data_IF_591742549577
#
_entry.id   IF_591742549577
#
_cell.length_a   1.000
_cell.length_b   1.000
_cell.length_c   1.000
_cell.angle_alpha   90.00
_cell.angle_beta   90.00
_cell.angle_gamma   90.00
#
_symmetry.space_group_name_H-M   'P 1'
#
loop_
_entity.id
_entity.type
_entity.pdbx_description
1 polymer ?
#
# COMPACT_ATOMS: atom_id res chain seq x y z
N UNK A 1 -75.22 -23.00 41.31
CA UNK A 1 -73.97 -22.65 41.85
C UNK A 1 -72.52 -23.80 41.62
N UNK A 2 -71.57 -23.20 40.51
CA UNK A 2 -70.55 -24.39 40.54
C UNK A 2 -69.62 -23.34 39.15
N UNK A 3 -68.52 -22.44 39.86
CA UNK A 3 -67.90 -21.18 38.82
C UNK A 3 -66.36 -21.15 39.52
N UNK A 4 -65.68 -21.93 38.40
CA UNK A 4 -64.54 -21.54 39.49
C UNK A 4 -63.04 -22.48 39.70
N UNK A 5 -62.41 -23.38 38.67
CA UNK A 5 -62.18 -24.26 38.57
C UNK A 5 -60.71 -24.22 37.21
N UNK A 6 -60.23 -23.22 37.20
CA UNK A 6 -59.48 -23.12 35.99
C UNK A 6 -59.08 -21.74 35.50
N UNK A 7 -57.76 -21.12 36.43
CA UNK A 7 -56.80 -20.50 35.43
C UNK A 7 -55.62 -20.71 36.84
N UNK A 8 -54.84 -21.63 37.45
CA UNK A 8 -54.11 -21.26 37.75
C UNK A 8 -52.57 -22.17 36.95
N UNK A 9 -52.40 -23.03 35.71
CA UNK A 9 -51.98 -23.47 35.04
C UNK A 9 -51.13 -23.31 34.00
N UNK A 10 -51.27 -21.85 33.71
CA UNK A 10 -50.34 -20.74 32.44
C UNK A 10 -49.71 -20.17 32.47
N UNK A 11 -49.04 -19.55 34.25
CA UNK A 11 -48.28 -18.70 33.95
C UNK A 11 -46.47 -19.50 34.31
N UNK A 12 -46.38 -20.20 34.63
CA UNK A 12 -44.98 -20.81 34.32
C UNK A 12 -44.55 -21.62 33.03
N UNK A 13 -45.07 -21.08 31.96
CA UNK A 13 -44.97 -21.67 30.52
C UNK A 13 -44.00 -19.96 29.96
N UNK A 14 -44.88 -19.24 30.46
CA UNK A 14 -44.16 -17.79 29.77
C UNK A 14 -43.11 -17.40 30.24
N UNK A 15 -42.90 -17.88 32.00
CA UNK A 15 -41.21 -17.33 32.34
C UNK A 15 -40.01 -17.87 31.71
N UNK A 16 -40.12 -19.25 31.87
CA UNK A 16 -39.50 -19.90 30.91
C UNK A 16 -38.98 -20.17 29.13
N UNK A 17 -39.76 -19.47 28.56
CA UNK A 17 -39.95 -18.94 27.70
C UNK A 17 -39.43 -17.68 27.02
N UNK A 18 -39.68 -16.91 28.09
CA UNK A 18 -38.87 -15.48 27.84
C UNK A 18 -37.26 -15.39 28.42
N UNK A 19 -37.06 -16.77 29.55
CA UNK A 19 -35.08 -16.58 29.30
C UNK A 19 -34.75 -17.56 28.35
N UNK A 20 -35.53 -18.36 27.66
CA UNK A 20 -34.93 -19.04 26.49
C UNK A 20 -34.70 -17.96 25.82
N UNK A 21 -35.58 -17.34 25.18
CA UNK A 21 -35.54 -16.04 24.14
C UNK A 21 -34.35 -15.02 24.83
N UNK A 22 -33.89 -14.98 25.64
CA UNK A 22 -32.94 -13.90 26.00
C UNK A 22 -31.25 -14.72 25.92
N UNK A 23 -31.61 -15.85 26.43
CA UNK A 23 -30.61 -16.35 26.23
C UNK A 23 -29.74 -16.51 24.80
N UNK A 24 -31.12 -17.06 23.74
CA UNK A 24 -30.70 -17.38 22.63
C UNK A 24 -30.38 -16.00 22.09
N UNK A 25 -30.67 -14.79 22.23
CA UNK A 25 -30.47 -13.29 21.98
C UNK A 25 -29.28 -12.87 22.33
N UNK A 26 -28.62 -13.59 23.59
CA UNK A 26 -27.65 -13.32 24.27
C UNK A 26 -26.34 -14.34 23.16
N UNK A 27 -26.49 -15.38 23.09
CA UNK A 27 -25.90 -16.63 22.44
C UNK A 27 -25.34 -16.05 21.53
N UNK A 28 -26.99 -15.60 20.48
CA UNK A 28 -26.69 -14.64 19.26
C UNK A 28 -25.79 -13.82 19.12
N UNK A 29 -25.67 -12.74 19.52
CA UNK A 29 -24.93 -11.51 19.62
C UNK A 29 -23.69 -11.94 20.09
N UNK A 30 -23.16 -12.68 20.98
CA UNK A 30 -21.90 -12.99 21.17
C UNK A 30 -21.28 -13.58 19.65
N UNK A 31 -21.95 -14.41 19.08
CA UNK A 31 -21.51 -15.70 18.32
C UNK A 31 -21.34 -14.41 16.73
N UNK A 32 -22.34 -13.72 16.70
CA UNK A 32 -22.64 -12.83 15.78
C UNK A 32 -21.54 -11.58 15.99
N UNK A 33 -20.78 -11.19 16.61
CA UNK A 33 -19.91 -10.46 17.02
C UNK A 33 -18.34 -11.28 17.39
N UNK A 34 -18.34 -12.30 17.75
CA UNK A 34 -17.34 -13.23 17.00
C UNK A 34 -17.05 -13.47 15.71
N UNK A 35 -18.28 -13.61 14.61
CA UNK A 35 -18.17 -13.76 13.17
C UNK A 35 -17.48 -12.42 12.46
N UNK A 36 -18.11 -10.91 13.05
CA UNK A 36 -17.83 -10.10 12.83
C UNK A 36 -16.24 -9.62 12.70
N UNK A 37 -16.00 -10.00 13.76
CA UNK A 37 -14.30 -9.69 14.11
C UNK A 37 -13.50 -10.44 13.56
N UNK A 38 -13.98 -12.09 13.28
CA UNK A 38 -13.11 -12.71 12.49
C UNK A 38 -13.29 -12.19 10.78
N UNK A 39 -14.46 -11.97 10.60
CA UNK A 39 -14.40 -11.18 9.19
C UNK A 39 -13.39 -10.35 8.50
N UNK A 40 -13.62 -9.14 9.75
CA UNK A 40 -12.44 -8.08 9.98
C UNK A 40 -11.41 -8.61 9.97
N UNK A 41 -10.74 -9.55 10.90
CA UNK A 41 -9.49 -9.86 10.35
C UNK A 41 -9.17 -10.48 9.33
N UNK A 42 -10.16 -11.11 8.52
CA UNK A 42 -9.60 -11.71 7.42
C UNK A 42 -9.22 -10.83 6.14
N UNK A 43 -9.90 -10.00 6.58
CA UNK A 43 -10.08 -9.01 5.54
C UNK A 43 -8.79 -7.94 5.56
N UNK A 44 -8.71 -7.74 6.80
CA UNK A 44 -7.08 -6.91 7.25
C UNK A 44 -5.87 -7.23 6.48
N UNK A 45 -6.12 -9.12 6.72
CA UNK A 45 -4.92 -9.88 6.45
C UNK A 45 -4.56 -9.86 4.76
N UNK A 46 -5.88 -9.55 3.76
CA UNK A 46 -5.80 -10.01 2.73
C UNK A 46 -5.50 -8.53 2.18
N UNK A 47 -5.84 -7.42 2.85
CA UNK A 47 -5.51 -5.82 2.29
C UNK A 47 -4.16 -5.61 2.98
N UNK A 48 -3.71 -6.27 4.03
CA UNK A 48 -1.73 -6.01 4.44
C UNK A 48 -1.50 -6.77 3.59
N UNK A 49 -1.48 -8.01 2.52
CA UNK A 49 -1.05 -8.39 1.29
C UNK A 49 -0.99 -8.18 0.86
N UNK A 50 -1.95 -7.45 0.03
CA UNK A 50 -2.11 -6.61 -1.52
C UNK A 50 -0.97 -5.26 -0.96
N UNK A 51 -1.55 -4.54 0.28
CA UNK A 51 -0.57 -3.39 0.40
C UNK A 51 1.01 -3.40 0.43
N UNK A 52 1.16 -4.55 1.20
CA UNK A 52 2.82 -4.99 1.20
C UNK A 52 3.64 -5.44 -0.56
N UNK A 53 2.84 -6.37 -0.92
CA UNK A 53 3.16 -6.65 -2.55
C UNK A 53 3.06 -5.35 -3.13
N UNK A 54 2.16 -4.28 -3.32
CA UNK A 54 2.07 -2.76 -3.48
C UNK A 54 3.59 -2.04 -3.87
N UNK A 55 3.60 -2.08 -2.17
CA UNK A 55 4.58 -1.52 -1.61
C UNK A 55 5.76 -1.48 -1.92
N UNK A 56 6.34 -3.35 -2.47
CA UNK A 56 7.59 -3.86 -2.83
C UNK A 56 7.79 -3.54 -4.32
N UNK A 57 6.78 -3.55 -5.12
CA UNK A 57 6.63 -3.69 -6.37
C UNK A 57 7.09 -1.99 -6.70
N UNK A 58 6.54 -0.61 -5.82
CA UNK A 58 6.60 0.59 -5.73
C UNK A 58 7.93 0.83 -5.29
N UNK A 59 8.90 0.06 -4.29
CA UNK A 59 10.21 -0.03 -3.98
C UNK A 59 11.12 0.02 -5.19
N UNK A 60 10.78 -1.04 -5.85
CA UNK A 60 11.49 -1.59 -6.99
C UNK A 60 10.88 -0.85 -8.09
N UNK A 61 10.17 -0.38 -8.86
CA UNK A 61 9.76 0.33 -9.92
C UNK A 61 10.66 1.74 -9.08
N UNK A 62 10.35 2.47 -7.82
CA UNK A 62 11.41 3.45 -8.35
C UNK A 62 12.50 3.76 -8.22
N UNK A 63 13.09 2.69 -7.84
CA UNK A 63 14.67 2.58 -8.12
C UNK A 63 15.19 1.92 -9.49
N UNK A 64 14.21 1.01 -10.50
CA UNK A 64 14.64 1.66 -11.67
C UNK A 64 14.35 2.98 -12.32
N UNK A 65 12.95 3.19 -12.24
CA UNK A 65 13.13 4.41 -12.48
C UNK A 65 14.05 5.79 -12.07
N UNK A 66 14.86 6.03 -11.46
CA UNK A 66 15.67 6.49 -10.61
C UNK A 66 16.80 6.92 -11.41
N UNK A 67 17.40 5.27 -11.88
CA UNK A 67 18.55 4.61 -12.38
C UNK A 67 18.08 5.63 -13.99
N UNK A 68 17.12 4.96 -14.97
CA UNK A 68 16.71 5.09 -15.72
C UNK A 68 16.79 6.93 -15.86
N UNK A 69 16.12 7.71 -14.85
CA UNK A 69 16.22 9.27 -15.14
C UNK A 69 17.57 9.86 -14.77
N UNK A 70 18.38 9.18 -13.75
CA UNK A 70 20.05 9.91 -13.61
C UNK A 70 20.73 9.41 -15.03
N UNK A 71 19.88 8.50 -15.84
CA UNK A 71 21.09 8.34 -17.14
C UNK A 71 20.55 9.20 -18.25
N UNK A 72 19.45 9.82 -17.94
CA UNK A 72 19.14 10.93 -19.06
C UNK A 72 19.53 12.35 -18.55
N UNK A 73 20.28 12.46 -17.50
CA UNK A 73 20.69 13.75 -16.80
C UNK A 73 22.47 13.62 -17.64
N UNK A 74 22.71 12.42 -17.76
CA UNK A 74 24.37 11.94 -18.22
C UNK A 74 24.58 12.68 -19.49
N UNK A 75 23.76 12.06 -20.28
CA UNK A 75 23.33 12.59 -21.65
C UNK A 75 23.41 13.75 -22.12
N UNK A 76 24.43 15.32 -21.85
CA UNK A 76 24.42 16.47 -22.09
C UNK A 76 25.00 16.93 -23.31
N UNK A 77 25.64 16.08 -23.90
CA UNK A 77 25.88 15.82 -25.35
C UNK A 77 24.85 15.84 -26.30
N UNK A 78 23.56 14.97 -26.26
CA UNK A 78 23.45 14.10 -27.40
C UNK A 78 21.88 14.87 -27.40
N UNK A 79 21.21 15.63 -27.18
CA UNK A 79 20.66 16.64 -27.26
C UNK A 79 20.56 17.45 -28.27
N UNK A 80 22.09 17.78 -28.79
CA UNK A 80 22.78 18.75 -29.59
C UNK A 80 21.75 17.88 -31.22
N UNK A 81 22.48 16.36 -30.94
CA UNK A 81 21.88 15.26 -32.09
C UNK A 81 21.18 14.78 -32.38
N UNK A 82 19.91 15.69 -31.37
CA UNK A 82 18.44 15.75 -31.57
C UNK A 82 17.93 16.65 -32.52
N UNK A 83 18.63 17.75 -32.23
CA UNK A 83 18.36 19.00 -33.04
C UNK A 83 18.59 18.55 -34.46
N UNK A 84 19.67 17.96 -34.83
CA UNK A 84 19.72 17.98 -36.50
C UNK A 84 19.14 17.05 -37.27
N UNK A 85 18.69 16.23 -36.85
CA UNK A 85 17.56 15.21 -37.74
C UNK A 85 18.15 14.08 -38.30
N UNK A 86 17.29 13.09 -38.79
CA UNK A 86 17.34 11.76 -38.77
C UNK A 86 18.55 10.59 -38.09
N UNK A 87 19.69 11.10 -37.88
CA UNK A 87 20.34 9.80 -36.85
C UNK A 87 20.36 10.47 -35.49
N UNK A 88 18.99 11.19 -35.24
CA UNK A 88 18.46 11.10 -33.51
C UNK A 88 17.90 9.88 -33.13
N UNK A 89 17.92 8.60 -33.86
CA UNK A 89 16.64 7.25 -33.25
C UNK A 89 17.87 6.78 -33.26
N UNK A 90 18.92 6.88 -33.70
CA UNK A 90 20.16 5.66 -33.29
C UNK A 90 21.10 6.48 -31.91
N UNK A 91 21.26 7.98 -31.73
CA UNK A 91 21.48 8.49 -30.53
C UNK A 91 21.26 7.45 -28.96
N UNK A 92 22.28 7.71 -28.21
CA UNK A 92 22.37 7.35 -27.34
C UNK A 92 21.57 7.83 -26.39
N UNK A 93 20.83 9.36 -26.53
CA UNK A 93 20.34 9.74 -25.73
C UNK A 93 18.31 9.21 -26.39
N UNK A 94 18.49 9.27 -27.43
CA UNK A 94 17.06 8.44 -28.26
C UNK A 94 17.39 7.21 -27.09
N UNK A 95 17.90 6.44 -26.84
CA UNK A 95 18.42 4.56 -26.43
C UNK A 95 17.21 4.87 -25.07
N UNK A 96 18.35 6.27 -24.53
CA UNK A 96 18.54 6.69 -23.08
C UNK A 96 16.68 6.60 -22.33
N UNK A 97 15.70 7.60 -23.84
CA UNK A 97 14.81 8.35 -23.10
C UNK A 97 13.74 6.91 -23.85
N UNK A 98 14.06 6.29 -24.68
CA UNK A 98 12.89 5.11 -24.44
C UNK A 98 12.79 4.09 -23.41
N UNK A 99 14.48 3.66 -23.15
CA UNK A 99 15.03 3.32 -21.74
C UNK A 99 13.81 3.56 -20.49
N UNK A 100 14.00 4.84 -20.23
CA UNK A 100 13.17 5.76 -19.53
C UNK A 100 11.74 5.78 -19.64
N UNK A 101 11.05 6.02 -20.56
CA UNK A 101 9.63 5.84 -20.79
C UNK A 101 9.62 4.39 -20.49
N UNK A 102 10.07 3.20 -20.95
CA UNK A 102 9.44 1.76 -20.62
C UNK A 102 9.28 1.89 -19.41
N UNK A 103 10.52 2.22 -18.33
CA UNK A 103 10.14 1.75 -16.76
C UNK A 103 9.39 3.28 -16.09
N UNK A 104 8.98 4.24 -16.81
CA UNK A 104 7.93 5.17 -16.53
C UNK A 104 6.36 4.73 -16.67
N UNK A 105 6.30 3.62 -17.60
CA UNK A 105 5.28 2.60 -17.60
C UNK A 105 4.71 1.83 -16.42
N UNK A 106 5.81 0.92 -16.33
CA UNK A 106 5.83 -0.26 -15.11
C UNK A 106 5.89 0.57 -13.75
N UNK A 107 6.35 1.69 -13.36
CA UNK A 107 6.28 2.68 -13.06
C UNK A 107 5.28 3.52 -12.12
N UNK A 108 4.60 3.91 -13.16
CA UNK A 108 3.20 4.64 -13.47
C UNK A 108 2.34 2.97 -12.73
N UNK A 109 2.51 1.84 -13.26
CA UNK A 109 1.95 0.79 -12.71
C UNK A 109 1.81 0.42 -11.31
N UNK A 110 2.98 0.71 -10.95
CA UNK A 110 3.04 0.53 -9.31
C UNK A 110 2.55 1.43 -8.48
N UNK A 111 2.36 2.37 -8.53
CA UNK A 111 1.95 3.72 -8.27
C UNK A 111 0.66 4.02 -8.51
N UNK A 112 0.24 3.04 -9.12
CA UNK A 112 -2.04 3.01 -9.45
C UNK A 112 -1.97 1.77 -8.36
N UNK A 113 -1.22 1.06 -8.53
CA UNK A 113 -1.41 -0.28 -7.23
C UNK A 113 -1.36 0.22 -5.77
N UNK A 114 -0.62 1.20 -5.50
CA UNK A 114 -0.88 2.12 -4.30
C UNK A 114 -1.66 2.49 -4.34
N UNK A 115 -2.33 3.67 -5.26
CA UNK A 115 -3.61 4.57 -5.12
C UNK A 115 -4.85 3.26 -4.87
N UNK A 116 -4.57 2.52 -5.59
CA UNK A 116 -5.79 1.60 -4.88
C UNK A 116 -6.05 0.86 -4.04
N UNK A 117 -4.85 0.98 -3.52
CA UNK A 117 -4.94 0.49 -1.68
C UNK A 117 -4.98 1.75 -1.08
N UNK A 118 -5.38 2.79 -1.15
CA UNK A 118 -5.15 4.31 -0.02
C UNK A 118 -6.88 4.04 0.39
N UNK A 119 -7.91 3.86 -0.21
CA UNK A 119 -9.45 3.58 0.40
C UNK A 119 -9.04 2.56 1.56
N UNK A 120 -8.92 1.27 0.91
CA UNK A 120 -8.41 0.27 1.58
C UNK A 120 -8.11 0.27 3.45
N UNK A 121 -6.52 0.83 3.08
CA UNK A 121 -5.32 1.46 3.89
C UNK A 121 -5.98 2.08 5.01
N UNK A 122 -7.00 2.89 4.58
CA UNK A 122 -7.30 3.74 5.96
C UNK A 122 -9.15 3.94 6.62
N UNK A 123 -9.74 2.50 5.46
CA UNK A 123 -10.82 1.96 6.01
C UNK A 123 -10.82 0.86 7.28
N UNK A 124 -9.25 0.03 7.06
CA UNK A 124 -9.24 -0.83 7.58
C UNK A 124 -8.12 -1.11 8.72
N UNK A 125 -6.96 0.32 8.50
CA UNK A 125 -6.27 0.54 9.19
C UNK A 125 -6.46 1.93 10.20
N UNK A 126 -5.54 2.65 9.34
CA UNK A 126 -5.88 3.58 9.69
C UNK A 126 -5.64 5.02 8.68
N UNK A 127 -5.56 6.42 9.16
CA UNK A 127 -4.75 7.50 8.47
C UNK A 127 -3.80 7.79 8.42
N UNK A 128 -2.48 6.83 8.99
CA UNK A 128 -1.20 6.52 9.39
C UNK A 128 -0.48 5.78 7.75
N UNK A 129 -1.47 4.44 7.80
CA UNK A 129 -0.63 3.77 6.47
C UNK A 129 -1.43 4.59 5.19
N UNK A 130 -2.46 5.11 5.38
CA UNK A 130 -2.84 5.97 4.12
C UNK A 130 -1.68 6.94 3.65
N UNK A 131 -1.34 7.56 4.63
CA UNK A 131 -0.23 8.78 4.75
C UNK A 131 0.93 8.15 4.48
N UNK A 132 1.41 6.98 4.73
CA UNK A 132 2.76 6.27 4.35
C UNK A 132 2.73 6.04 3.38
N UNK A 133 1.41 5.51 2.83
CA UNK A 133 1.48 5.13 1.10
C UNK A 133 1.44 6.53 -0.22
N UNK A 134 0.65 7.44 0.62
CA UNK A 134 0.85 8.62 -0.13
C UNK A 134 2.38 9.33 -0.54
N UNK A 135 2.82 9.20 0.94
CA UNK A 135 4.39 10.09 0.87
C UNK A 135 5.08 9.16 -0.15
N UNK A 136 5.10 7.97 -0.81
CA UNK A 136 6.15 6.78 -0.92
C UNK A 136 5.44 7.23 -2.37
N UNK A 137 4.04 7.64 -2.91
CA UNK A 137 3.84 7.91 -4.23
C UNK A 137 3.92 9.56 -4.47
N UNK A 138 4.08 10.03 -3.69
CA UNK A 138 5.09 11.68 -3.80
C UNK A 138 6.17 11.43 -4.37
N UNK A 139 7.09 10.02 -3.91
CA UNK A 139 8.47 9.90 -4.75
C UNK A 139 8.18 9.53 -5.96
N UNK A 140 7.31 8.86 -7.06
CA UNK A 140 6.85 9.33 -8.23
C UNK A 140 6.87 10.52 -8.89
N UNK A 141 6.12 11.28 -8.15
CA UNK A 141 6.12 12.75 -8.54
C UNK A 141 7.29 13.70 -8.45
N UNK A 142 8.03 13.77 -7.72
CA UNK A 142 8.95 13.78 -7.79
C UNK A 142 10.11 13.86 -9.14
N UNK A 143 10.49 12.60 -8.90
CA UNK A 143 11.38 12.03 -10.21
C UNK A 143 10.67 12.73 -11.73
N UNK A 144 9.46 12.27 -11.71
CA UNK A 144 8.39 12.74 -12.86
C UNK A 144 8.37 14.21 -13.37
N UNK A 145 8.64 15.23 -12.06
CA UNK A 145 8.85 16.37 -12.39
C UNK A 145 10.34 16.73 -12.90
N UNK A 146 11.43 15.87 -11.86
CA UNK A 146 12.52 16.41 -11.88
C UNK A 146 13.10 16.01 -13.88
N UNK A 147 12.50 14.99 -14.04
CA UNK A 147 12.74 14.50 -15.88
C UNK A 147 11.81 15.53 -16.92
N UNK A 148 10.77 15.97 -16.32
CA UNK A 148 10.19 16.61 -17.23
C UNK A 148 10.43 18.29 -16.97
N UNK A 149 11.13 18.95 -16.12
CA UNK A 149 12.27 20.19 -16.04
C UNK A 149 13.27 20.05 -16.20
N UNK A 150 13.70 18.69 -17.07
CA UNK A 150 15.02 18.44 -17.75
C UNK A 150 16.14 19.34 -18.96
N UNK A 151 15.16 19.97 -19.79
CA UNK A 151 15.28 20.74 -21.14
C UNK A 151 15.47 22.38 -20.48
N UNK A 152 14.78 22.47 -19.45
CA UNK A 152 15.10 23.88 -18.99
C UNK A 152 16.17 24.22 -17.97
N UNK A 153 16.98 23.24 -17.53
CA UNK A 153 18.32 23.13 -16.59
C UNK A 153 19.67 23.34 -17.74
N UNK A 154 20.50 24.32 -16.62
CA UNK A 154 21.71 24.43 -16.71
C UNK A 154 22.50 23.39 -16.41
N UNK A 155 23.99 23.08 -17.14
CA UNK A 155 24.56 21.65 -16.50
C UNK A 155 24.62 21.60 -15.38
N UNK A 156 25.13 22.72 -14.41
CA UNK A 156 25.26 22.70 -13.31
C UNK A 156 23.88 22.01 -12.18
N UNK A 157 22.69 22.76 -13.09
CA UNK A 157 21.52 21.85 -12.16
C UNK A 157 21.52 20.47 -12.80
N UNK A 158 21.89 20.41 -13.82
CA UNK A 158 21.39 18.60 -14.57
C UNK A 158 22.68 17.25 -13.60
N UNK A 159 23.70 18.13 -13.42
CA UNK A 159 24.82 17.11 -12.55
C UNK A 159 24.22 16.76 -11.25
N UNK A 160 23.14 18.26 -10.46
CA UNK A 160 23.08 18.06 -9.36
C UNK A 160 21.45 16.93 -9.12
N UNK A 161 20.85 17.02 -10.76
CA UNK A 161 19.42 16.23 -10.37
C UNK A 161 20.16 14.62 -10.68
N UNK A 162 21.17 14.72 -11.43
CA UNK A 162 21.73 13.19 -11.50
C UNK A 162 22.20 12.50 -10.34
N UNK A 163 23.08 13.81 -9.61
CA UNK A 163 23.62 12.99 -8.20
C UNK A 163 22.36 12.76 -7.27
N UNK A 164 21.21 13.45 -6.98
CA UNK A 164 20.00 13.29 -6.44
C UNK A 164 19.47 11.69 -6.99
N UNK A 165 19.48 11.31 -7.83
CA UNK A 165 18.93 10.55 -8.58
C UNK A 165 19.35 9.18 -8.82
N UNK A 166 20.54 8.73 -8.57
CA UNK A 166 21.52 7.83 -8.74
C UNK A 166 21.78 7.49 -7.14
N UNK A 167 21.45 5.68 -7.63
CA UNK A 167 21.64 4.85 -6.10
C UNK A 167 23.21 5.31 -5.65
N UNK A 168 23.79 5.22 -4.94
CA UNK A 168 25.06 5.06 -4.25
C UNK A 168 25.39 5.97 -4.41
N UNK A 169 25.44 7.68 -4.76
CA UNK A 169 25.94 8.24 -4.84
C UNK A 169 26.16 9.67 -3.67
N UNK A 170 27.36 10.40 -4.14
CA UNK A 170 27.69 11.38 -2.28
C UNK A 170 26.91 12.51 -2.13
N UNK A 171 25.13 12.78 -2.22
CA UNK A 171 25.09 13.86 -2.00
C UNK A 171 23.96 14.07 -0.86
N UNK A 172 23.69 14.78 -0.52
CA UNK A 172 23.20 14.91 0.62
C UNK A 172 21.38 14.89 0.40
N UNK A 173 20.70 15.09 -0.77
CA UNK A 173 19.45 14.94 -1.07
C UNK A 173 18.93 14.01 -1.51
N UNK A 174 20.57 12.86 -1.85
CA UNK A 174 20.05 11.37 -2.18
C UNK A 174 19.59 10.56 -0.89
N UNK A 175 20.68 11.38 0.40
CA UNK A 175 20.22 10.90 1.87
C UNK A 175 18.83 10.84 1.85
N UNK A 176 17.94 12.43 1.68
CA UNK A 176 16.20 12.41 1.67
C UNK A 176 15.46 11.15 0.93
N UNK A 177 15.76 10.95 -0.41
CA UNK A 177 15.13 10.47 -0.79
C UNK A 177 14.95 9.08 -0.59
N UNK A 178 16.11 8.60 -0.81
CA UNK A 178 16.16 6.77 0.08
C UNK A 178 15.89 6.92 1.04
N UNK A 179 16.51 7.81 2.61
CA UNK A 179 16.13 7.37 3.55
C UNK A 179 14.28 7.58 3.43
N UNK A 180 13.58 8.52 2.96
CA UNK A 180 12.46 8.88 2.73
C UNK A 180 11.47 7.42 2.10
N UNK A 181 11.77 7.03 1.34
CA UNK A 181 11.47 5.90 0.50
C UNK A 181 11.29 4.83 1.60
N UNK A 182 12.40 4.35 2.32
CA UNK A 182 13.25 3.22 3.40
C UNK A 182 11.81 3.66 4.85
N UNK A 183 11.61 4.83 5.11
CA UNK A 183 11.22 5.02 6.38
C UNK A 183 9.61 4.99 6.09
N UNK A 184 9.06 4.92 5.05
CA UNK A 184 7.78 5.23 4.67
C UNK A 184 7.42 3.16 4.58
N UNK A 185 8.19 3.04 3.59
CA UNK A 185 8.18 1.13 3.97
C UNK A 185 8.29 0.44 4.74
N UNK A 186 9.23 0.73 6.15
CA UNK A 186 9.13 0.47 7.14
C UNK A 186 7.75 0.84 7.99
N UNK A 187 7.36 2.04 7.94
CA UNK A 187 5.93 2.79 8.38
C UNK A 187 4.99 1.68 7.59
N UNK A 188 4.87 1.18 6.68
CA UNK A 188 4.12 0.21 5.70
C UNK A 188 4.20 -0.95 6.39
N UNK A 189 5.26 -1.95 6.33
CA UNK A 189 5.76 -3.06 7.19
C UNK A 189 5.40 -3.09 8.83
N UNK A 190 5.41 -2.33 9.88
CA UNK A 190 5.35 -2.33 10.82
C UNK A 190 3.63 -2.43 11.17
N UNK A 191 2.91 -1.94 10.32
CA UNK A 191 1.38 -1.88 10.27
C UNK A 191 1.25 -3.36 10.23
N UNK A 192 1.76 -3.78 8.39
CA UNK A 192 0.71 -4.59 7.94
C UNK A 192 1.55 -6.05 7.75
N UNK A 193 3.07 -6.29 8.28
CA UNK A 193 3.15 -7.28 8.60
C UNK A 193 2.74 -7.88 10.20
N UNK A 194 2.62 -7.23 11.17
CA UNK A 194 1.62 -7.64 12.11
C UNK A 194 0.59 -8.92 12.05
N UNK A 195 -0.25 -8.28 10.67
CA UNK A 195 -1.28 -9.18 10.39
C UNK A 195 -1.07 -10.00 9.73
N UNK A 196 -0.91 -10.12 9.30
CA UNK A 196 -0.04 -11.96 8.34
C UNK A 196 0.60 -12.49 9.12
N UNK A 197 1.76 -12.02 10.53
CA UNK A 197 2.21 -13.20 11.42
C UNK A 197 1.07 -13.29 12.48
N UNK A 198 -0.05 -12.65 13.10
CA UNK A 198 -0.80 -13.13 13.23
C UNK A 198 -1.33 -14.84 12.77
N UNK A 199 -1.67 -14.27 11.34
CA UNK A 199 -2.49 -15.36 10.76
C UNK A 199 -1.93 -16.29 10.65
N UNK A 200 -0.24 -16.36 10.67
CA UNK A 200 0.42 -17.56 10.35
C UNK A 200 0.78 -18.43 11.89
N UNK A 201 0.21 -17.90 13.46
CA UNK A 201 0.21 -18.33 14.50
C UNK A 201 -1.58 -18.87 14.48
N UNK A 202 -1.54 -19.98 13.98
CA UNK A 202 -3.01 -21.03 14.30
C UNK A 202 -2.19 -20.95 15.94
N UNK A 203 -3.51 -20.78 16.69
CA UNK A 203 -3.52 -21.78 18.04
C UNK A 203 -3.90 -22.98 17.69
N UNK A 204 -2.51 -23.41 17.94
CA UNK A 204 -3.23 -24.86 18.65
C UNK A 204 -4.61 -25.50 19.36
N UNK A 205 -5.30 -26.15 18.31
CA UNK A 205 -6.93 -26.18 19.11
C UNK A 205 -6.54 -27.01 19.96
N UNK A 206 -6.81 -26.17 21.44
CA UNK A 206 -7.13 -26.70 22.99
C UNK A 206 -8.18 -26.71 23.21
N UNK A 207 -9.28 -27.30 21.75
CA UNK A 207 -10.33 -27.62 22.41
C UNK A 207 -10.39 -29.40 22.98
N UNK A 208 -11.04 -29.78 24.40
CA UNK A 208 -11.05 -31.24 24.65
C UNK A 208 -12.22 -31.54 24.15
N UNK A 209 -12.14 -32.55 23.21
CA UNK A 209 -12.79 -33.61 22.47
C UNK A 209 -13.95 -34.05 24.04
N UNK A 210 -15.40 -33.31 23.59
CA UNK A 210 -16.42 -34.32 24.56
C UNK A 210 -17.06 -34.90 23.26
#
# INVERSE_FOLDING_TARGET
MLSGIGTIGVAIGTISGAVAVVFAAWLGSRTFESWREQKISERQIDQAERILIATYDARRSLGDLRHAAANLFTSGSAQRDLQDGAEALTSEAAKAHRYYETLRETASLARRSLADCMPTAKALFDADLEQAIGELMKQFDIVFQDVRSRDELSPDKRQAKRNKLTPGGPSEDRNKMDATIDAQINRIEDICLPQLRAAGRKPCDDRPSV
#
